data_IF_103403918183
#
_entry.id   IF_103403918183
#
_cell.length_a   1.000
_cell.length_b   1.000
_cell.length_c   1.000
_cell.angle_alpha   90.00
_cell.angle_beta   90.00
_cell.angle_gamma   90.00
#
_symmetry.space_group_name_H-M   'P 1'
#
loop_
_entity.id
_entity.type
_entity.pdbx_description
1 polymer ?
#
# COMPACT_ATOMS: atom_id res chain seq x y z
N UNK A 1 10.96 2.52 -7.01
CA UNK A 1 10.83 2.56 -6.10
C UNK A 1 9.93 1.94 -5.47
N UNK A 2 9.95 1.23 -3.77
CA UNK A 2 8.36 1.04 -3.33
C UNK A 2 7.68 1.53 -3.38
N UNK A 3 7.66 3.00 -2.65
CA UNK A 3 6.27 4.20 -3.01
C UNK A 3 5.63 4.44 -4.29
N UNK A 4 6.14 3.77 -5.48
CA UNK A 4 5.98 4.34 -6.61
C UNK A 4 5.16 2.43 -6.67
N UNK A 5 6.13 1.43 -6.80
CA UNK A 5 5.04 0.56 -7.06
C UNK A 5 3.97 -0.01 -6.32
N UNK A 6 3.85 0.72 -5.41
CA UNK A 6 2.41 0.36 -4.02
C UNK A 6 1.66 1.28 -4.80
N UNK A 7 1.95 3.01 -5.07
CA UNK A 7 0.87 4.09 -5.76
C UNK A 7 0.55 3.26 -7.19
N UNK A 8 1.26 3.02 -8.17
CA UNK A 8 0.78 2.10 -8.78
C UNK A 8 -0.02 1.01 -9.18
N UNK A 9 -0.02 0.55 -7.97
CA UNK A 9 -0.92 -1.12 -8.24
C UNK A 9 -1.79 -0.69 -7.52
N UNK A 10 -2.30 0.02 -6.52
CA UNK A 10 -3.24 0.58 -6.15
C UNK A 10 -4.00 1.36 -7.42
N UNK A 11 -3.31 2.40 -7.72
CA UNK A 11 -3.87 2.55 -9.07
C UNK A 11 -4.77 1.99 -10.52
N UNK A 12 -3.74 1.12 -10.71
CA UNK A 12 -4.24 0.13 -11.49
C UNK A 12 -5.57 -0.36 -11.22
N UNK A 13 -5.69 -1.15 -9.92
CA UNK A 13 -6.88 -1.48 -9.28
C UNK A 13 -8.32 -1.09 -9.29
N UNK A 14 -7.18 0.50 -8.66
CA UNK A 14 -8.81 1.31 -8.33
C UNK A 14 -9.10 2.44 -9.35
N UNK A 15 -8.28 2.98 -9.58
CA UNK A 15 -8.08 4.43 -10.20
C UNK A 15 -7.16 5.20 -9.86
N UNK A 16 -6.25 5.87 -10.66
CA UNK A 16 -6.17 7.27 -10.04
C UNK A 16 -6.26 8.28 -9.25
N UNK A 17 -7.27 8.16 -9.41
CA UNK A 17 -8.62 9.04 -7.89
C UNK A 17 -8.42 8.33 -6.82
N UNK A 18 -8.15 7.12 -6.48
CA UNK A 18 -8.35 6.54 -5.40
C UNK A 18 -7.37 7.22 -4.38
N UNK A 19 -6.02 7.19 -5.04
CA UNK A 19 -4.98 7.12 -3.55
C UNK A 19 -4.45 8.53 -4.22
N UNK A 20 -4.41 9.00 -2.48
CA UNK A 20 -4.42 10.61 -2.25
C UNK A 20 -2.30 10.39 -2.71
N UNK A 21 -1.96 9.69 -0.75
CA UNK A 21 -0.63 9.51 -1.15
C UNK A 21 -0.29 7.97 -0.85
N UNK A 22 1.46 7.72 -1.00
CA UNK A 22 1.75 6.52 -0.33
C UNK A 22 3.00 6.97 0.96
N UNK A 23 3.14 6.91 2.13
CA UNK A 23 3.62 6.77 3.32
C UNK A 23 4.37 5.28 3.25
N UNK A 24 6.31 5.64 3.40
CA UNK A 24 7.18 4.42 3.64
C UNK A 24 8.18 4.84 4.70
N UNK A 25 8.09 4.16 5.58
CA UNK A 25 8.64 4.28 6.88
C UNK A 25 9.34 2.94 7.31
N UNK A 26 10.35 3.18 7.97
CA UNK A 26 11.21 1.75 8.05
C UNK A 26 11.05 1.23 9.77
N UNK A 27 10.33 0.44 9.87
CA UNK A 27 10.11 -0.12 11.04
C UNK A 27 11.35 -0.98 11.96
N UNK A 28 12.08 -1.74 11.18
CA UNK A 28 13.05 -2.45 11.43
C UNK A 28 14.31 -2.16 10.15
N UNK A 29 15.36 -3.06 10.33
CA UNK A 29 15.40 -3.26 8.88
C UNK A 29 15.54 -4.46 7.96
N UNK A 30 14.31 -5.07 8.33
CA UNK A 30 14.26 -6.40 7.73
C UNK A 30 12.22 -6.00 7.67
N UNK A 31 11.73 -4.95 7.89
CA UNK A 31 10.14 -5.14 7.60
C UNK A 31 9.97 -3.27 7.60
N UNK A 32 9.62 -3.08 6.33
CA UNK A 32 9.24 -1.83 5.75
C UNK A 32 7.61 -1.32 6.12
N UNK A 33 7.35 -0.55 6.79
CA UNK A 33 5.60 0.01 7.19
C UNK A 33 5.42 0.77 5.95
N UNK A 34 4.07 0.29 5.42
CA UNK A 34 3.65 1.13 4.25
C UNK A 34 2.63 1.13 4.32
N UNK A 35 2.09 2.57 4.48
CA UNK A 35 0.50 3.39 4.71
C UNK A 35 0.25 4.07 3.54
N UNK A 36 -0.47 3.40 2.89
CA UNK A 36 -1.57 3.83 1.60
C UNK A 36 -3.02 4.65 2.19
N UNK A 37 -2.81 6.06 1.82
CA UNK A 37 -4.08 6.47 1.90
C UNK A 37 -4.56 6.54 1.12
N UNK A 38 -5.68 6.94 1.01
CA UNK A 38 -6.97 6.83 -0.16
C UNK A 38 -7.81 7.62 0.19
N UNK A 39 -8.73 8.54 -0.66
CA UNK A 39 -9.76 9.28 -0.89
C UNK A 39 -11.27 8.13 -0.26
N UNK A 40 -11.74 7.40 -0.84
CA UNK A 40 -12.93 6.62 -0.54
C UNK A 40 -12.01 5.26 -0.13
N UNK A 41 -12.22 4.23 0.99
CA UNK A 41 -12.48 3.52 1.48
C UNK A 41 -13.38 2.31 1.28
N UNK A 42 -12.59 1.66 0.49
CA UNK A 42 -13.25 0.20 0.28
C UNK A 42 -12.69 -1.07 0.69
N UNK A 43 -13.86 -2.01 0.96
CA UNK A 43 -13.50 -2.91 2.09
C UNK A 43 -12.51 -4.07 1.55
N UNK A 44 -12.33 -3.87 -0.16
CA UNK A 44 -11.45 -5.03 -0.39
C UNK A 44 -10.34 -4.57 -0.43
N UNK A 45 -9.74 -3.17 -0.66
CA UNK A 45 -8.48 -2.73 -0.34
C UNK A 45 -7.78 -3.23 0.75
N UNK A 46 -8.12 -3.63 1.56
CA UNK A 46 -7.60 -4.51 2.88
C UNK A 46 -7.11 -5.89 2.49
N UNK A 47 -7.89 -6.72 1.82
CA UNK A 47 -7.62 -7.83 0.95
C UNK A 47 -7.07 -7.83 -0.17
N UNK A 48 -6.44 -6.71 -0.72
CA UNK A 48 -5.51 -6.47 -1.79
C UNK A 48 -4.47 -6.18 -1.45
N UNK A 49 -4.30 -5.19 -0.38
CA UNK A 49 -2.80 -4.66 0.47
C UNK A 49 -2.31 -5.89 1.32
N UNK A 50 -2.87 -7.13 1.40
CA UNK A 50 -2.81 -8.19 2.14
C UNK A 50 -1.90 -8.96 0.48
N UNK A 51 -2.75 -9.40 -0.52
CA UNK A 51 -2.22 -9.93 -1.59
C UNK A 51 -0.93 -8.88 -1.89
N UNK A 52 -0.98 -7.97 -2.06
CA UNK A 52 0.54 -6.90 -2.62
C UNK A 52 1.46 -7.27 -1.60
N UNK A 53 0.74 -7.53 -0.63
CA UNK A 53 2.26 -7.38 1.01
C UNK A 53 2.97 -8.88 0.70
N UNK A 54 2.61 -9.73 0.46
CA UNK A 54 2.72 -11.51 0.31
C UNK A 54 3.25 -11.58 -1.12
N UNK A 55 2.82 -10.76 -2.16
CA UNK A 55 3.67 -10.86 -3.92
C UNK A 55 5.06 -10.19 -3.39
N UNK A 56 5.08 -8.66 -2.98
CA UNK A 56 6.38 -8.15 -2.40
C UNK A 56 7.54 -9.11 -1.68
N UNK A 57 6.75 -10.09 -0.75
CA UNK A 57 7.28 -10.97 -0.03
C UNK A 57 8.23 -11.98 -0.78
N UNK A 58 7.34 -12.39 -1.54
CA UNK A 58 8.22 -13.29 -2.63
C UNK A 58 9.05 -12.93 -3.41
N UNK A 59 9.24 -11.46 -3.41
CA UNK A 59 10.47 -11.02 -3.97
C UNK A 59 11.51 -10.66 -3.40
N UNK A 60 11.56 -10.86 -2.01
CA UNK A 60 12.55 -10.65 -1.06
C UNK A 60 12.31 -9.22 -0.46
N UNK A 61 11.11 -8.13 -0.53
CA UNK A 61 10.68 -7.18 0.08
C UNK A 61 9.74 -7.54 1.19
N UNK A 62 10.18 -7.32 2.54
CA UNK A 62 9.25 -7.63 3.63
C UNK A 62 8.69 -6.16 3.80
N UNK A 63 7.12 -6.01 3.11
CA UNK A 63 6.24 -5.06 3.08
C UNK A 63 5.29 -5.03 4.48
N UNK A 64 4.61 -4.46 5.06
CA UNK A 64 3.32 -4.16 5.71
C UNK A 64 3.16 -3.47 5.15
N UNK A 65 1.46 -3.93 4.52
CA UNK A 65 1.11 -2.45 4.13
C UNK A 65 -0.46 -2.49 4.43
N UNK A 66 -0.88 -1.31 4.97
CA UNK A 66 -1.99 -0.72 5.79
C UNK A 66 -2.43 0.31 4.91
N UNK A 67 -3.96 0.25 4.79
CA UNK A 67 -4.83 1.65 4.00
C UNK A 67 -5.49 2.16 5.17
N UNK A 68 -5.54 3.27 4.79
CA UNK A 68 -6.75 4.39 5.58
C UNK A 68 -7.48 5.28 4.45
N UNK A 69 -8.42 6.04 4.81
CA UNK A 69 -8.60 7.18 4.52
C UNK A 69 -8.27 8.25 4.78
N UNK A 70 -8.28 9.18 4.26
CA UNK A 70 -7.91 10.57 5.19
C UNK A 70 -9.35 11.33 5.83
N UNK A 71 -9.83 10.80 6.69
CA UNK A 71 -11.15 11.30 7.37
C UNK A 71 -9.93 12.58 7.74
N UNK A 72 -11.11 13.30 6.87
CA UNK A 72 -11.25 15.07 7.70
C UNK A 72 -12.51 15.03 7.79
#
# INVERSE_FOLDING_TARGET
GLRQAVSDAFTDEYGEETVDHVRVAHFNPDLIDVTVVIQDQEPEMDTFAFALSEALRRQGVRAAIRVTSDQT
#
